data_IF_265072344897
#
_entry.id   IF_265072344897
#
_cell.length_a   1.000
_cell.length_b   1.000
_cell.length_c   1.000
_cell.angle_alpha   90.00
_cell.angle_beta   90.00
_cell.angle_gamma   90.00
#
_symmetry.space_group_name_H-M   'P 1'
#
loop_
_entity.id
_entity.type
_entity.pdbx_description
1 polymer ?
#
# COMPACT_ATOMS: atom_id res chain seq x y z
N UNK A 1 4.55 -3.48 -16.47
CA UNK A 1 3.20 -3.41 -16.51
C UNK A 1 3.04 -5.22 -17.18
N UNK A 2 3.93 -5.64 -18.30
CA UNK A 2 3.86 -6.98 -18.73
C UNK A 2 3.92 -8.24 -17.39
N UNK A 3 4.67 -8.23 -16.38
CA UNK A 3 5.06 -8.96 -15.52
C UNK A 3 4.02 -8.99 -14.61
N UNK A 4 3.08 -7.61 -13.96
CA UNK A 4 1.89 -7.66 -13.55
C UNK A 4 0.56 -8.73 -14.27
N UNK A 5 0.63 -8.28 -15.76
CA UNK A 5 -0.43 -9.16 -16.28
C UNK A 5 -0.22 -10.34 -16.43
N UNK A 6 1.30 -10.94 -16.21
CA UNK A 6 1.70 -12.38 -16.22
C UNK A 6 1.45 -13.08 -15.15
N UNK A 7 1.67 -12.26 -13.90
CA UNK A 7 1.20 -12.60 -12.73
C UNK A 7 0.04 -12.94 -12.17
N UNK A 8 -0.57 -11.49 -12.66
CA UNK A 8 -2.52 -11.79 -12.49
C UNK A 8 -2.98 -12.81 -13.37
N UNK A 9 -2.61 -12.99 -14.39
CA UNK A 9 -3.23 -14.30 -15.26
C UNK A 9 -2.70 -15.96 -15.28
N UNK A 10 -1.29 -15.87 -14.33
CA UNK A 10 -1.06 -16.90 -13.52
C UNK A 10 -1.40 -17.41 -12.24
N UNK A 11 -1.85 -16.47 -11.80
CA UNK A 11 -2.98 -16.29 -10.04
C UNK A 11 -4.61 -16.66 -10.80
N UNK A 12 -4.80 -16.52 -11.82
CA UNK A 12 -6.00 -16.17 -11.83
C UNK A 12 -6.53 -17.94 -12.11
N UNK A 13 -5.61 -18.62 -13.66
CA UNK A 13 -5.82 -20.06 -14.06
C UNK A 13 -5.38 -20.56 -12.60
N UNK A 14 -4.82 -20.53 -11.88
CA UNK A 14 -4.96 -21.20 -10.03
C UNK A 14 -6.04 -21.85 -9.75
N UNK A 15 -6.04 -23.22 -9.40
CA UNK A 15 -8.10 -23.67 -8.84
C UNK A 15 -8.03 -23.14 -7.35
N UNK A 16 -7.13 -22.45 -6.91
CA UNK A 16 -6.97 -22.16 -5.40
C UNK A 16 -8.77 -20.74 -5.49
N UNK A 17 -9.31 -20.97 -4.13
CA UNK A 17 -10.39 -20.29 -4.19
C UNK A 17 -10.34 -18.83 -4.12
N UNK A 18 -11.35 -18.32 -3.91
CA UNK A 18 -10.53 -16.42 -4.58
C UNK A 18 -9.98 -15.69 -3.41
N UNK A 19 -10.30 -16.33 -2.03
CA UNK A 19 -9.36 -15.43 -1.00
C UNK A 19 -8.15 -15.72 -0.95
N UNK A 20 -7.43 -17.19 -1.37
CA UNK A 20 -6.14 -17.47 -1.70
C UNK A 20 -5.72 -17.23 -3.05
N UNK A 21 -6.39 -16.75 -4.10
CA UNK A 21 -5.79 -15.70 -4.96
C UNK A 21 -5.32 -14.21 -4.83
N UNK A 22 -6.01 -13.96 -3.94
CA UNK A 22 -6.34 -12.30 -3.57
C UNK A 22 -4.92 -12.25 -2.39
N UNK A 23 -4.52 -13.41 -1.31
CA UNK A 23 -3.63 -13.46 -0.51
C UNK A 23 -2.44 -13.74 -1.57
N UNK A 24 -2.38 -14.17 -2.60
CA UNK A 24 -1.31 -14.51 -3.24
C UNK A 24 -1.11 -13.26 -3.90
N UNK A 25 -1.40 -12.22 -4.35
CA UNK A 25 -1.33 -11.21 -5.49
C UNK A 25 -0.71 -10.56 -4.10
N UNK A 26 -1.15 -10.47 -2.70
CA UNK A 26 -0.91 -9.32 -1.83
C UNK A 26 0.53 -9.41 -1.06
N UNK A 27 0.68 -10.77 -1.19
CA UNK A 27 1.96 -11.23 -0.59
C UNK A 27 3.04 -11.68 -1.45
N UNK A 28 2.78 -11.86 -2.62
CA UNK A 28 3.78 -12.41 -3.86
C UNK A 28 4.01 -11.17 -4.82
N UNK A 29 3.31 -11.20 -5.52
CA UNK A 29 2.55 -10.24 -6.63
C UNK A 29 3.46 -8.79 -6.49
N UNK A 30 2.52 -8.51 -5.25
CA UNK A 30 2.49 -6.97 -4.95
C UNK A 30 3.69 -6.30 -4.57
N UNK A 31 4.44 -7.52 -4.00
CA UNK A 31 5.92 -7.22 -3.55
C UNK A 31 7.03 -6.94 -4.64
N UNK A 32 6.30 -8.25 -5.69
CA UNK A 32 7.40 -8.56 -6.77
C UNK A 32 7.49 -7.33 -7.81
N UNK A 33 5.77 -6.77 -7.54
CA UNK A 33 5.59 -5.88 -8.55
C UNK A 33 6.33 -4.10 -8.15
N UNK A 34 6.39 -4.33 -6.73
CA UNK A 34 6.15 -2.71 -5.86
C UNK A 34 8.27 -2.53 -5.95
N UNK A 35 8.92 -3.50 -6.47
CA UNK A 35 10.87 -3.14 -6.16
C UNK A 35 10.87 -2.59 -7.46
N UNK A 36 10.47 -2.91 -8.81
CA UNK A 36 10.77 -2.09 -9.90
C UNK A 36 9.82 -0.67 -10.41
N UNK A 37 8.86 -0.66 -9.37
CA UNK A 37 8.26 0.73 -9.20
C UNK A 37 8.71 1.66 -8.36
N UNK A 38 9.51 0.90 -7.52
CA UNK A 38 10.30 2.06 -7.00
C UNK A 38 11.37 2.74 -7.72
N UNK A 39 12.10 1.49 -8.40
CA UNK A 39 13.71 1.91 -8.88
C UNK A 39 13.48 2.65 -10.66
N UNK A 40 12.39 2.25 -11.22
CA UNK A 40 12.15 2.70 -12.61
C UNK A 40 11.81 4.40 -12.49
N UNK A 41 11.67 4.84 -13.33
CA UNK A 41 11.08 6.30 -13.75
C UNK A 41 9.72 6.08 -14.54
N UNK A 42 9.09 5.88 -13.44
CA UNK A 42 7.53 5.95 -13.92
C UNK A 42 6.91 6.43 -13.40
N UNK A 43 5.65 6.90 -14.62
CA UNK A 43 4.48 8.22 -13.96
C UNK A 43 4.03 7.48 -13.36
N UNK A 44 3.14 8.46 -12.16
CA UNK A 44 1.96 7.65 -11.36
C UNK A 44 0.40 7.46 -11.88
N UNK A 45 0.75 7.76 -13.21
CA UNK A 45 -0.52 7.33 -14.09
C UNK A 45 -0.42 5.76 -14.61
N UNK A 46 0.66 5.66 -14.96
CA UNK A 46 0.81 4.38 -14.82
C UNK A 46 0.83 3.05 -14.25
N UNK A 47 1.08 3.63 -12.75
CA UNK A 47 0.11 2.60 -11.55
C UNK A 47 -1.23 3.08 -11.19
N UNK A 48 -1.84 3.94 -11.24
CA UNK A 48 -3.07 3.76 -11.53
C UNK A 48 -3.88 2.91 -12.35
N UNK A 49 -3.26 3.09 -13.48
CA UNK A 49 -3.39 1.97 -14.76
C UNK A 49 -3.10 0.74 -14.05
N UNK A 50 -2.04 0.03 -13.57
CA UNK A 50 -1.65 -1.14 -13.00
C UNK A 50 -3.05 -1.49 -12.08
N UNK A 51 -3.49 -0.58 -11.28
CA UNK A 51 -4.45 -0.94 -10.16
C UNK A 51 -5.55 -1.06 -10.61
N UNK A 52 -6.02 -0.19 -11.72
CA UNK A 52 -7.27 -0.61 -12.48
C UNK A 52 -7.44 -2.14 -12.97
N UNK A 53 -6.31 -2.74 -13.91
CA UNK A 53 -5.97 -3.97 -13.93
C UNK A 53 -6.18 -4.35 -12.62
N UNK A 54 -5.04 -4.63 -12.11
CA UNK A 54 -5.48 -5.21 -10.25
C UNK A 54 -6.72 -5.78 -9.65
N UNK A 55 -7.24 -4.54 -9.78
CA UNK A 55 -8.90 -4.31 -9.24
C UNK A 55 -9.85 -5.23 -9.87
N UNK A 56 -9.34 -5.18 -11.38
CA UNK A 56 -10.68 -6.17 -11.77
C UNK A 56 -10.14 -7.88 -11.47
N UNK A 57 -9.40 -8.05 -11.07
CA UNK A 57 -8.93 -9.99 -10.82
C UNK A 57 -9.39 -9.47 -9.29
N UNK A 58 -9.23 -8.50 -8.57
CA UNK A 58 -9.78 -8.66 -6.63
C UNK A 58 -11.24 -8.81 -6.98
N UNK A 59 -11.91 -8.12 -7.58
CA UNK A 59 -13.37 -8.17 -7.36
C UNK A 59 -13.68 -9.89 -7.92
N UNK A 60 -13.41 -10.08 -9.05
CA UNK A 60 -13.79 -11.29 -9.30
C UNK A 60 -13.27 -12.22 -8.53
N UNK A 61 -12.28 -12.46 -7.81
CA UNK A 61 -11.88 -13.46 -6.63
C UNK A 61 -12.91 -13.42 -5.47
N UNK A 62 -13.00 -12.06 -5.47
CA UNK A 62 -13.75 -11.85 -3.80
C UNK A 62 -15.51 -12.20 -4.21
N UNK A 63 -15.58 -12.39 -5.22
CA UNK A 63 -17.26 -12.37 -5.71
C UNK A 63 -17.70 -10.62 -5.36
N UNK A 64 -17.21 -9.85 -5.72
CA UNK A 64 -17.40 -8.41 -5.53
C UNK A 64 -18.02 -8.58 -6.71
N UNK A 65 -19.20 -6.99 -6.61
CA UNK A 65 -20.13 -6.67 -7.83
C UNK A 65 -18.42 -5.58 -8.91
N UNK A 66 -18.84 -6.17 -9.73
CA UNK A 66 -17.74 -5.14 -10.61
C UNK A 66 -18.06 -3.44 -10.36
N UNK A 67 -19.51 -2.81 -10.11
CA UNK A 67 -19.46 -1.32 -9.88
C UNK A 67 -18.28 -1.06 -8.21
N UNK A 68 -18.07 -1.91 -7.46
CA UNK A 68 -17.41 -1.51 -6.13
C UNK A 68 -16.27 -0.47 -6.65
N UNK A 69 -16.97 0.61 -6.13
CA UNK A 69 -15.33 1.52 -6.08
C UNK A 69 -14.21 1.42 -5.17
N UNK A 70 -13.16 1.93 -5.90
CA UNK A 70 -11.86 1.58 -5.30
C UNK A 70 -11.53 2.22 -3.55
N UNK A 71 -12.67 3.26 -3.80
CA UNK A 71 -12.59 3.72 -2.59
C UNK A 71 -13.40 2.70 -1.02
N UNK A 72 -14.19 1.85 -1.50
CA UNK A 72 -14.67 0.55 -0.70
C UNK A 72 -13.65 -0.29 -0.87
N UNK A 73 -13.05 -0.41 -1.74
CA UNK A 73 -11.91 -1.91 -1.54
C UNK A 73 -10.95 -1.41 -0.43
N UNK A 74 -9.78 -0.07 -0.49
CA UNK A 74 -8.71 0.53 -0.26
C UNK A 74 -8.94 0.97 0.88
N UNK A 75 -10.18 2.06 1.00
CA UNK A 75 -10.15 3.20 1.94
C UNK A 75 -10.31 2.40 3.03
N UNK A 76 -10.13 3.45 4.27
CA UNK A 76 -10.65 3.42 5.71
C UNK A 76 -11.65 3.66 5.95
N UNK A 77 -13.29 2.32 5.56
CA UNK A 77 -14.18 2.48 5.76
C UNK A 77 -14.73 1.75 6.84
N UNK A 78 -16.24 1.66 7.00
CA UNK A 78 -16.92 0.84 8.39
C UNK A 78 -16.23 -0.41 7.75
N UNK A 79 -16.19 -1.13 6.82
CA UNK A 79 -15.56 -2.17 6.74
C UNK A 79 -14.16 -2.22 5.72
N UNK A 80 -12.94 -2.44 6.74
CA UNK A 80 -12.08 -2.36 6.30
C UNK A 80 -11.48 -4.02 5.43
N UNK A 81 -10.68 -4.05 4.45
CA UNK A 81 -10.41 -5.16 3.84
C UNK A 81 -8.84 -4.96 4.23
N UNK A 82 -8.28 -6.21 4.21
CA UNK A 82 -6.58 -6.11 4.36
C UNK A 82 -6.22 -6.00 3.13
N UNK A 83 -6.16 -5.12 2.30
CA UNK A 83 -5.86 -5.14 0.63
C UNK A 83 -4.90 -3.88 0.89
N UNK A 84 -4.20 -3.24 0.12
CA UNK A 84 -3.22 -2.57 -0.59
C UNK A 84 -3.46 -2.46 -1.88
N UNK A 85 -3.85 -0.67 -2.44
CA UNK A 85 -3.66 -0.34 -3.89
C UNK A 85 -2.23 -0.27 -4.09
N UNK A 86 -1.66 -0.64 -5.48
CA UNK A 86 -0.60 -0.41 -6.37
C UNK A 86 -0.65 1.24 -5.72
N UNK A 87 -1.45 2.09 -6.53
CA UNK A 87 -1.02 3.50 -5.99
C UNK A 87 -0.43 3.78 -4.95
N UNK A 88 -1.23 3.28 -3.80
CA UNK A 88 -0.71 3.67 -3.13
C UNK A 88 0.56 3.45 -2.28
N UNK A 89 0.78 1.97 -2.46
CA UNK A 89 2.30 1.70 -2.39
C UNK A 89 3.31 2.34 -3.24
N UNK A 90 3.06 2.40 -4.52
CA UNK A 90 3.78 3.43 -5.44
C UNK A 90 4.28 4.51 -4.56
N UNK A 91 3.40 5.55 -4.48
CA UNK A 91 3.50 6.48 -3.64
C UNK A 91 4.30 6.84 -2.73
N UNK A 92 4.06 5.72 -1.65
CA UNK A 92 4.65 5.28 -0.33
C UNK A 92 6.56 4.99 -0.80
N UNK A 93 6.62 4.08 -1.75
CA UNK A 93 7.92 3.96 -2.15
C UNK A 93 8.63 4.81 -2.73
N UNK A 94 7.47 5.70 -3.70
CA UNK A 94 8.34 6.68 -3.82
C UNK A 94 9.15 8.14 -3.08
N UNK A 95 8.11 7.84 -2.31
CA UNK A 95 8.50 8.86 -0.47
C UNK A 95 9.59 8.66 0.33
N UNK A 96 9.35 6.58 0.17
CA UNK A 96 10.72 6.21 0.85
C UNK A 96 12.19 7.10 0.14
N UNK A 97 12.04 6.44 -1.46
CA UNK A 97 13.09 6.98 -2.31
C UNK A 97 13.50 8.40 -2.07
N UNK A 98 12.71 9.14 -2.09
CA UNK A 98 13.34 10.84 -2.26
C UNK A 98 13.98 10.56 -0.62
N UNK A 99 12.85 10.22 0.76
CA UNK A 99 13.97 10.29 1.80
C UNK A 99 15.21 9.83 2.00
N UNK A 100 15.33 8.24 1.51
CA UNK A 100 16.33 7.57 1.11
C UNK A 100 17.93 8.51 0.30
N UNK A 101 17.28 9.41 -1.08
CA UNK A 101 18.32 9.92 -1.64
C UNK A 101 18.50 11.42 -0.35
N UNK A 102 17.66 11.93 0.46
CA UNK A 102 18.13 13.15 0.68
C UNK A 102 18.79 12.66 2.01
N UNK A 103 18.80 12.07 2.90
CA UNK A 103 19.15 11.50 4.16
C UNK A 103 20.18 10.56 3.97
N UNK A 104 20.67 10.29 3.06
CA UNK A 104 22.01 9.46 2.82
C UNK A 104 23.12 9.68 3.50
N UNK A 105 23.77 8.70 4.24
CA UNK A 105 25.18 8.64 4.59
C UNK A 105 25.71 9.12 3.72
N UNK A 106 26.22 9.12 2.51
CA UNK A 106 27.02 9.21 1.52
C UNK A 106 27.08 10.72 0.74
N UNK A 107 28.01 11.62 1.39
CA UNK A 107 28.13 13.10 0.83
C UNK A 107 27.52 13.48 -0.59
N UNK A 108 28.12 12.25 -1.57
CA UNK A 108 28.34 12.34 -3.00
C UNK A 108 26.36 12.10 -3.66
N UNK A 109 25.91 11.21 -2.81
CA UNK A 109 24.90 10.69 -3.44
C UNK A 109 23.53 11.81 -2.76
N UNK A 110 24.07 12.70 -2.09
CA UNK A 110 23.14 14.00 -1.32
C UNK A 110 23.20 14.86 -2.25
N UNK A 111 24.69 15.30 -2.73
CA UNK A 111 25.33 16.56 -3.18
C UNK A 111 24.49 16.20 -5.03
N UNK A 112 24.38 15.00 -5.45
CA UNK A 112 23.88 14.66 -6.39
C UNK A 112 22.28 14.92 -6.71
N UNK A 113 21.63 15.17 -5.51
CA UNK A 113 20.00 15.81 -5.89
C UNK A 113 19.55 15.11 -6.98
N UNK A 114 19.77 13.78 -6.81
CA UNK A 114 19.11 12.93 -7.96
C UNK A 114 17.28 13.25 -8.10
N UNK A 115 16.71 13.51 -8.69
CA UNK A 115 15.48 13.63 -8.94
C UNK A 115 14.23 12.99 -9.17
N UNK A 116 13.67 12.60 -8.49
CA UNK A 116 12.74 10.80 -8.83
C UNK A 116 11.46 11.78 -9.79
N UNK A 117 11.33 11.03 -10.97
CA UNK A 117 10.47 11.64 -11.87
C UNK A 117 9.24 10.35 -11.30
N UNK A 118 8.13 11.47 -11.49
CA UNK A 118 7.27 10.70 -11.08
C UNK A 118 5.99 11.22 -11.89
N UNK A 119 6.09 11.58 -12.66
CA UNK A 119 5.49 12.19 -14.46
C UNK A 119 4.56 13.69 -13.20
N UNK A 120 3.70 14.15 -14.11
CA UNK A 120 3.25 15.38 -13.70
C UNK A 120 1.40 15.82 -12.86
N UNK A 121 0.77 14.30 -12.77
CA UNK A 121 -0.11 14.33 -11.81
C UNK A 121 0.03 14.19 -10.68
N UNK A 122 1.49 13.62 -10.34
CA UNK A 122 1.85 13.63 -8.70
C UNK A 122 3.70 13.49 -8.81
N UNK A 123 4.21 14.37 -7.81
CA UNK A 123 5.16 14.69 -7.48
C UNK A 123 5.92 14.18 -5.90
N UNK A 124 6.90 13.07 -6.10
CA UNK A 124 6.79 13.03 -4.46
C UNK A 124 8.08 13.68 -3.49
N UNK A 125 9.15 14.89 -4.31
CA UNK A 125 9.48 15.68 -3.98
C UNK A 125 8.77 16.68 -3.11
N UNK A 126 7.44 17.09 -3.95
CA UNK A 126 6.86 18.22 -3.26
C UNK A 126 5.88 17.44 -2.29
N UNK A 127 5.56 16.33 -2.26
CA UNK A 127 4.73 15.95 -1.00
C UNK A 127 5.03 15.22 -0.69
N UNK A 128 6.49 15.00 -0.55
CA UNK A 128 7.35 14.79 0.49
C UNK A 128 7.44 16.50 1.44
N UNK A 129 8.03 17.03 0.92
CA UNK A 129 7.90 18.83 1.10
C UNK A 129 7.05 19.03 2.20
N UNK A 130 5.15 18.69 1.28
CA UNK A 130 4.31 19.15 2.18
C UNK A 130 3.69 18.26 3.02
N UNK A 131 3.93 16.99 3.30
CA UNK A 131 4.04 16.04 4.84
C UNK A 131 5.01 16.64 5.92
N UNK A 132 6.16 16.93 5.27
CA UNK A 132 7.39 17.18 6.19
C UNK A 132 6.15 18.92 6.85
N UNK A 133 6.03 19.41 6.22
CA UNK A 133 5.32 20.90 6.69
C UNK A 133 4.08 20.42 7.28
N UNK A 134 3.80 20.00 7.21
CA UNK A 134 2.32 19.47 7.51
C UNK A 134 2.70 18.33 9.23
N UNK A 135 3.75 17.82 9.08
CA UNK A 135 4.37 16.90 10.73
C UNK A 135 4.69 18.45 11.18
N UNK A 136 5.53 19.32 11.32
CA UNK A 136 5.93 20.34 11.62
C UNK A 136 4.46 21.34 11.71
N UNK A 137 3.90 20.89 11.27
CA UNK A 137 2.92 22.62 11.51
C UNK A 137 1.97 21.89 12.97
N UNK A 138 1.62 20.26 12.63
CA UNK A 138 1.10 19.36 13.46
C UNK A 138 1.87 19.45 15.64
N UNK A 139 2.89 19.87 15.01
CA UNK A 139 4.13 19.90 16.13
C UNK A 139 4.00 21.46 17.18
N UNK A 140 3.81 22.58 16.10
CA UNK A 140 3.28 23.95 16.19
C UNK A 140 2.20 24.01 17.16
N UNK A 141 1.09 23.45 16.64
CA UNK A 141 -0.24 23.53 17.51
C UNK A 141 -0.62 22.59 18.33
N UNK A 142 0.57 21.56 18.38
CA UNK A 142 0.30 20.54 19.60
C UNK A 142 -0.63 19.71 19.66
N UNK A 143 -0.92 19.42 20.93
CA UNK A 143 -2.40 18.74 21.11
C UNK A 143 -3.37 20.00 21.17
N UNK A 144 -4.69 19.45 19.87
CA UNK A 144 -6.52 19.91 20.57
C UNK A 144 -7.15 18.82 21.01
N UNK A 145 -8.19 19.81 21.58
CA UNK A 145 -8.49 18.86 22.26
C UNK A 145 -9.56 18.26 21.19
N UNK A 146 -9.99 16.86 21.31
CA UNK A 146 -10.79 15.71 20.63
C UNK A 146 -12.17 15.51 20.98
N UNK A 147 -12.99 15.91 20.48
CA UNK A 147 -14.27 16.40 21.15
C UNK A 147 -14.60 16.68 22.79
N UNK A 148 -15.33 15.80 23.23
CA UNK A 148 -16.02 16.83 24.73
C UNK A 148 -14.87 16.30 25.63
N UNK A 149 -13.61 15.10 25.43
CA UNK A 149 -12.84 14.33 26.34
C UNK A 149 -12.04 15.40 27.37
N UNK A 150 -11.97 16.81 26.90
CA UNK A 150 -10.71 17.79 27.09
C UNK A 150 -9.11 17.78 27.11
N UNK A 151 -8.93 18.77 27.35
CA UNK A 151 -7.30 18.86 26.91
C UNK A 151 -6.26 17.50 27.35
N UNK A 152 -5.71 17.39 26.26
CA UNK A 152 -4.19 16.28 26.94
C UNK A 152 -4.86 14.71 26.63
N UNK A 153 -6.27 14.71 26.56
CA UNK A 153 -7.11 13.17 25.89
C UNK A 153 -6.66 12.82 24.94
N UNK A 154 -6.27 11.41 24.59
CA UNK A 154 -5.83 10.86 23.31
C UNK A 154 -4.42 10.00 23.26
N UNK A 155 -4.05 9.13 22.02
CA UNK A 155 -2.76 9.29 21.69
C UNK A 155 -1.35 10.47 22.29
N UNK A 156 -0.35 10.73 22.60
CA UNK A 156 1.08 11.57 22.33
C UNK A 156 1.16 11.60 21.00
N UNK A 157 1.23 12.95 20.44
CA UNK A 157 1.75 13.02 19.48
C UNK A 157 2.99 13.35 19.27
N UNK A 158 3.29 12.80 17.99
CA UNK A 158 4.89 12.26 17.60
C UNK A 158 5.64 13.47 17.34
N UNK A 159 6.69 14.31 17.65
CA UNK A 159 7.18 15.29 17.66
C UNK A 159 8.07 15.47 16.52
N UNK A 160 8.29 15.90 15.43
CA UNK A 160 9.23 15.86 14.36
C UNK A 160 10.61 16.17 14.68
N UNK A 161 10.84 17.12 15.83
CA UNK A 161 12.01 17.57 16.14
C UNK A 161 12.92 16.57 16.73
N UNK A 162 11.73 15.68 17.88
CA UNK A 162 12.08 14.81 18.39
C UNK A 162 12.79 13.15 17.71
N UNK A 163 12.16 13.44 16.40
CA UNK A 163 12.11 11.97 15.75
C UNK A 163 13.48 11.74 15.16
N UNK A 164 14.01 10.55 15.23
CA UNK A 164 15.26 9.67 15.00
C UNK A 164 14.96 9.80 13.28
N UNK A 165 16.22 10.01 12.30
CA UNK A 165 15.90 9.91 10.55
C UNK A 165 14.61 8.85 10.20
N UNK A 166 14.65 7.51 11.40
CA UNK A 166 13.56 5.88 11.08
C UNK A 166 12.28 6.77 10.97
N UNK A 167 12.31 7.36 12.29
CA UNK A 167 10.91 7.29 12.43
C UNK A 167 10.32 8.69 11.73
N UNK A 168 11.28 9.73 11.61
CA UNK A 168 10.65 10.56 10.44
C UNK A 168 10.37 10.45 9.00
N UNK A 169 11.06 9.26 8.93
CA UNK A 169 10.65 8.82 7.37
C UNK A 169 9.36 7.89 7.40
N UNK A 170 9.29 6.67 8.74
CA UNK A 170 7.88 6.26 9.24
C UNK A 170 6.52 7.54 8.77
N UNK A 171 7.00 8.36 9.74
CA UNK A 171 6.21 9.73 9.57
C UNK A 171 5.65 10.26 8.61
N UNK A 172 6.59 10.34 7.53
CA UNK A 172 6.51 11.21 6.42
C UNK A 172 5.57 10.00 5.62
N UNK A 173 5.83 8.74 5.42
CA UNK A 173 5.24 7.73 4.31
C UNK A 173 3.92 7.24 5.07
N UNK A 174 3.85 7.25 6.61
CA UNK A 174 2.24 7.65 7.28
C UNK A 174 1.47 8.72 6.74
N UNK A 175 2.14 9.95 6.91
CA UNK A 175 1.56 11.44 6.44
C UNK A 175 0.52 11.40 4.96
N UNK A 176 1.89 10.79 3.92
CA UNK A 176 1.54 10.45 2.61
C UNK A 176 0.83 9.84 2.48
N UNK A 177 0.32 8.64 3.43
CA UNK A 177 -0.37 7.60 2.92
C UNK A 177 -2.28 8.14 3.74
N UNK A 178 -1.67 8.56 4.97
CA UNK A 178 -3.14 9.78 5.52
C UNK A 178 -3.88 10.84 4.54
N UNK A 179 -2.99 11.47 3.54
CA UNK A 179 -3.37 12.05 2.62
C UNK A 179 -4.06 11.32 1.34
N UNK A 180 -3.90 10.50 0.72
CA UNK A 180 -4.31 9.63 0.06
C UNK A 180 -5.91 8.76 1.06
N UNK A 181 -5.45 8.15 1.98
CA UNK A 181 -7.04 7.91 3.04
C UNK A 181 -8.01 8.84 3.11
N UNK A 182 -7.74 10.17 2.51
CA UNK A 182 -8.47 11.63 3.09
C UNK A 182 -8.96 11.25 1.79
N UNK A 183 -8.64 11.40 0.65
CA UNK A 183 -8.98 11.71 -0.83
C UNK A 183 -9.90 10.65 -1.05
N UNK A 184 -9.80 9.18 -0.59
CA UNK A 184 -10.76 7.95 -0.36
C UNK A 184 -11.58 8.75 0.45
N UNK A 185 -12.38 9.24 0.85
CA UNK A 185 -13.01 9.26 1.61
C UNK A 185 -13.67 10.72 1.38
N UNK A 186 -13.18 11.74 1.00
CA UNK A 186 -13.68 12.72 0.49
C UNK A 186 -14.34 12.08 -0.94
N UNK A 187 -13.89 11.38 -2.08
CA UNK A 187 -14.31 10.37 -2.76
C UNK A 187 -15.79 9.53 -2.39
N UNK A 188 -15.58 8.87 -1.35
CA UNK A 188 -17.11 8.29 -0.78
C UNK A 188 -17.81 9.14 -0.24
N UNK A 189 -17.90 10.58 -0.08
CA UNK A 189 -18.93 11.73 0.24
C UNK A 189 -19.65 12.09 -0.88
N UNK A 190 -18.21 12.54 -1.76
CA UNK A 190 -19.05 12.87 -3.42
C UNK A 190 -19.52 11.53 -3.59
N UNK A 191 -19.77 10.33 -3.53
CA UNK A 191 -21.06 8.91 -3.80
C UNK A 191 -22.34 8.77 -3.13
N UNK A 192 -23.38 9.47 -3.68
CA UNK A 192 -24.84 9.26 -2.74
C UNK A 192 -24.99 8.04 -2.49
N UNK A 193 -24.56 6.67 -3.51
CA UNK A 193 -25.10 5.54 -2.99
C UNK A 193 -24.44 4.65 -2.53
N UNK A 194 -23.28 4.74 -2.70
CA UNK A 194 -22.03 3.93 -2.31
C UNK A 194 -21.15 4.60 -1.25
N UNK A 195 -21.66 5.76 -0.48
CA UNK A 195 -20.74 6.35 0.39
C UNK A 195 -22.18 7.06 1.14
N UNK A 196 -23.01 6.47 1.43
CA UNK A 196 -24.14 6.75 2.14
C UNK A 196 -23.37 6.08 3.92
N UNK A 197 -22.70 5.32 3.68
CA UNK A 197 -22.04 4.58 5.36
C UNK A 197 -21.11 6.01 5.56
N UNK A 198 -21.25 6.92 5.28
CA UNK A 198 -20.09 8.33 6.10
C UNK A 198 -20.93 8.80 6.27
N UNK A 199 -22.07 8.61 6.59
CA UNK A 199 -23.43 9.49 7.29
C UNK A 199 -23.85 8.49 8.42
N UNK A 200 -23.49 7.24 8.71
CA UNK A 200 -23.86 6.30 9.58
C UNK A 200 -23.17 6.19 11.08
N UNK A 201 -24.20 6.96 11.93
CA UNK A 201 -23.36 6.79 13.19
C UNK A 201 -23.74 5.19 14.02
N UNK A 202 -23.15 5.83 15.05
CA UNK A 202 -23.43 3.99 15.96
C UNK A 202 -22.71 2.67 15.51
N UNK A 203 -21.88 3.34 14.16
CA UNK A 203 -21.89 1.69 13.43
C UNK A 203 -20.43 1.46 14.01
N UNK A 204 -19.99 -0.16 14.59
CA UNK A 204 -18.87 -0.12 14.97
C UNK A 204 -17.77 -0.47 13.97
N UNK A 205 -16.56 0.15 13.88
CA UNK A 205 -15.79 -0.22 12.47
C UNK A 205 -15.26 -1.57 12.32
N UNK A 206 -15.32 -2.19 11.55
CA UNK A 206 -14.86 -3.63 11.09
C UNK A 206 -13.74 -3.74 10.54
N UNK A 207 -12.71 -3.97 10.98
CA UNK A 207 -11.74 -4.14 10.45
C UNK A 207 -11.16 -5.80 10.03
N UNK A 208 -11.44 -5.76 8.77
CA UNK A 208 -11.05 -7.62 8.74
C UNK A 208 -9.56 -7.91 8.27
N UNK A 209 -9.26 -8.54 9.40
CA UNK A 209 -7.89 -9.47 9.19
C UNK A 209 -7.63 -10.70 8.29
N UNK A 210 -6.86 -10.83 8.02
CA UNK A 210 -6.56 -12.10 6.85
C UNK A 210 -6.54 -12.87 7.97
N UNK A 211 -6.25 -13.43 8.94
CA UNK A 211 -7.19 -14.34 10.14
C UNK A 211 -8.27 -14.58 9.43
N UNK A 212 -9.46 -13.74 9.97
CA UNK A 212 -10.78 -13.09 9.44
C UNK A 212 -11.07 -14.16 7.98
N UNK A 213 -10.70 -13.40 7.38
CA UNK A 213 -10.60 -13.53 5.90
C UNK A 213 -10.64 -15.60 5.95
N UNK A 214 -9.55 -15.47 6.26
CA UNK A 214 -9.55 -17.33 6.16
C UNK A 214 -10.64 -17.87 7.15
N UNK A 215 -11.09 -17.65 8.13
CA UNK A 215 -12.70 -18.35 8.81
C UNK A 215 -14.07 -17.83 7.96
N UNK A 216 -13.78 -16.83 6.84
CA UNK A 216 -15.49 -16.63 6.05
C UNK A 216 -15.34 -17.81 5.34
N UNK A 217 -16.31 -19.18 6.15
CA UNK A 217 -16.64 -20.36 4.84
C UNK A 217 -16.81 -19.60 3.54
N UNK A 218 -16.25 -20.47 2.61
CA UNK A 218 -16.88 -20.22 0.90
C UNK A 218 -17.87 -21.27 0.99
N UNK A 219 -19.33 -20.84 0.07
CA UNK A 219 -20.03 -21.45 -0.18
C UNK A 219 -19.80 -21.91 -1.56
N UNK A 220 -18.45 -22.70 -1.78
CA UNK A 220 -18.56 -23.88 -3.04
C UNK A 220 -17.49 -24.85 -2.92
N UNK A 221 -17.47 -25.84 -2.46
CA UNK A 221 -17.22 -27.51 -3.22
C UNK A 221 -15.60 -27.48 -3.45
N UNK A 222 -14.29 -27.26 -2.76
CA UNK A 222 -13.36 -27.23 -2.78
C UNK A 222 -12.41 -28.29 -2.11
N UNK A 223 -12.40 -29.66 -1.75
CA UNK A 223 -11.68 -30.11 -0.77
C UNK A 223 -10.28 -30.41 -0.01
N UNK A 224 -10.31 -30.24 1.14
CA UNK A 224 -8.85 -29.79 1.38
C UNK A 224 -7.34 -30.06 1.08
N UNK A 225 -7.75 -31.27 0.50
CA UNK A 225 -6.41 -32.03 0.10
C UNK A 225 -5.63 -31.11 -1.56
N UNK A 226 -6.58 -30.81 -2.34
CA UNK A 226 -6.00 -29.31 -3.04
C UNK A 226 -5.36 -28.09 -2.75
N UNK A 227 -6.16 -27.92 -1.80
CA UNK A 227 -5.44 -26.52 -0.47
C UNK A 227 -4.20 -26.78 -0.44
N UNK A 228 -4.06 -27.97 0.21
CA UNK A 228 -2.54 -27.88 0.92
C UNK A 228 -1.73 -28.20 -0.27
N UNK A 229 -1.74 -28.69 -1.30
CA UNK A 229 -0.53 -29.04 -2.13
C UNK A 229 -0.71 -27.31 -2.93
N UNK A 230 -1.53 -26.46 -3.40
CA UNK A 230 -1.45 -25.24 -3.89
C UNK A 230 -0.78 -24.29 -3.26
N UNK A 231 -1.06 -24.68 -1.58
CA UNK A 231 -0.34 -23.73 -0.65
C UNK A 231 1.13 -24.03 -0.02
N UNK A 232 1.11 -25.10 -0.72
CA UNK A 232 2.62 -25.68 -0.29
C UNK A 232 3.67 -25.05 -1.62
N UNK A 233 2.91 -25.13 -3.20
CA UNK A 233 3.84 -24.43 -4.18
C UNK A 233 3.94 -23.23 -4.29
N UNK A 234 2.98 -22.64 -3.64
CA UNK A 234 2.58 -21.36 -3.42
C UNK A 234 3.54 -20.97 -2.49
N UNK A 235 3.76 -21.86 -1.04
CA UNK A 235 4.54 -21.05 -0.42
C UNK A 235 6.38 -21.38 -1.11
N UNK A 236 6.78 -22.38 -1.93
CA UNK A 236 8.10 -22.75 -2.68
C UNK A 236 8.17 -21.54 -3.38
N UNK A 237 7.14 -21.34 -4.05
CA UNK A 237 7.27 -19.97 -5.02
C UNK A 237 7.30 -18.33 -4.69
N UNK A 238 7.14 -18.27 -3.21
CA UNK A 238 7.00 -17.26 -2.36
C UNK A 238 8.73 -17.11 -2.21
N UNK A 239 8.84 -18.59 -2.07
CA UNK A 239 10.07 -18.56 -0.86
C UNK A 239 11.47 -18.80 -2.08
N UNK A 240 11.56 -19.30 -3.41
CA UNK A 240 12.03 -18.96 -4.78
C UNK A 240 11.45 -17.02 -4.39
N UNK A 241 10.78 -16.42 -4.74
CA UNK A 241 10.65 -14.95 -4.78
C UNK A 241 11.47 -14.05 -3.81
N UNK A 242 11.71 -14.51 -2.59
CA UNK A 242 11.95 -14.19 -2.03
C UNK A 242 14.15 -14.60 -2.14
N UNK A 243 14.46 -15.65 -2.44
CA UNK A 243 15.69 -16.59 -2.20
C UNK A 243 15.94 -15.79 -3.60
N UNK A 244 15.47 -15.34 -4.81
CA UNK A 244 15.73 -14.69 -5.85
C UNK A 244 16.50 -13.25 -5.29
N UNK A 245 15.21 -12.28 -4.62
CA UNK A 245 15.93 -11.27 -3.87
C UNK A 245 17.21 -11.38 -2.84
N UNK A 246 17.34 -12.47 -2.46
CA UNK A 246 18.75 -13.02 -1.52
C UNK A 246 19.79 -13.30 -2.44
N UNK A 247 19.75 -14.10 -3.50
CA UNK A 247 20.80 -14.37 -4.68
C UNK A 247 21.23 -13.32 -4.96
N UNK A 248 20.49 -12.70 -5.56
CA UNK A 248 20.60 -11.24 -6.24
C UNK A 248 21.38 -10.17 -5.43
N UNK A 249 21.49 -10.13 -4.16
CA UNK A 249 22.27 -9.77 -2.95
C UNK A 249 23.31 -9.83 -2.43
N UNK A 250 23.57 -11.15 -3.22
CA UNK A 250 25.13 -11.99 -2.93
C UNK A 250 25.84 -11.85 -4.08
N UNK A 251 25.35 -11.36 -5.13
CA UNK A 251 25.90 -11.17 -6.47
C UNK A 251 26.72 -9.80 -6.03
N UNK A 252 28.74 -9.67 -6.24
CA UNK A 252 29.52 -9.26 -6.26
C UNK A 252 29.47 -7.76 -7.00
N UNK A 253 29.18 -7.90 -7.82
CA UNK A 253 28.35 -6.15 -8.88
C UNK A 253 27.53 -4.95 -8.37
N UNK A 254 26.89 -5.68 -7.29
CA UNK A 254 25.73 -4.91 -6.36
C UNK A 254 27.02 -3.73 -5.14
N UNK A 255 27.87 -2.55 -5.87
CA UNK A 255 28.67 -2.19 -4.87
C UNK A 255 29.52 -1.05 -5.93
N UNK A 256 30.17 -1.46 -6.84
CA UNK A 256 31.17 -1.24 -7.64
C UNK A 256 30.65 -0.95 -9.14
N UNK A 257 30.75 1.07 -9.18
CA UNK A 257 31.05 1.31 -10.09
C UNK A 257 32.00 1.96 -9.76
N UNK A 258 33.15 1.95 -10.19
CA UNK A 258 34.16 2.88 -11.12
C UNK A 258 33.92 2.54 -12.66
#
# INVERSE_FOLDING_TARGET
MKQLSEGLAKIDRSQLPGKFKVWCYQFTLYRRVMWPLKMSEIPSSTASKMDGKANSFIRKWLGLPRCLSSTGLFGRNILQLPLQSISLGYMQEKTRLVLELRESTDQTVRNANAKVPTGRKWNAKTEVDRAIGRLQHQEIVGRVQAGRAGLGWGEAPWFWSKASRKERKEMVVAEVTRTEEERYKIKAVSQGRQGSWTTWEGVANRNIRWADLWKIPQDAGVTGGNLKKATKELAEEAEKGSFWLWLRRKDKCWGKNT
#
